data_IF_877943054788
#
_entry.id   IF_877943054788
#
_cell.length_a   1.000
_cell.length_b   1.000
_cell.length_c   1.000
_cell.angle_alpha   90.00
_cell.angle_beta   90.00
_cell.angle_gamma   90.00
#
_symmetry.space_group_name_H-M   'P 1'
#
loop_
_entity.id
_entity.type
_entity.pdbx_description
1 polymer ?
#
# COMPACT_ATOMS: atom_id res chain seq x y z
N UNK A 1 6.81 22.30 27.35
CA UNK A 1 5.83 22.53 26.84
C UNK A 1 5.35 21.34 25.44
N UNK A 2 4.35 20.47 25.80
CA UNK A 2 4.43 19.09 25.56
C UNK A 2 3.47 19.49 24.40
N UNK A 3 4.19 19.31 23.02
CA UNK A 3 3.63 19.52 21.77
C UNK A 3 2.83 17.99 20.94
N UNK A 4 1.79 18.67 21.69
CA UNK A 4 0.65 17.00 21.41
C UNK A 4 0.22 17.31 20.37
N UNK A 5 1.06 17.26 19.15
CA UNK A 5 0.75 17.40 17.95
C UNK A 5 0.30 16.09 17.33
N UNK A 6 -1.84 16.57 17.63
CA UNK A 6 -2.85 15.69 17.60
C UNK A 6 -2.47 15.83 16.02
N UNK A 7 -1.86 14.87 15.05
CA UNK A 7 -1.68 14.49 13.71
C UNK A 7 -3.40 14.02 13.79
N UNK A 8 -4.10 14.91 13.14
CA UNK A 8 -5.84 14.39 12.88
C UNK A 8 -5.09 12.79 12.38
N UNK A 9 -5.76 11.93 12.57
CA UNK A 9 -5.76 10.37 12.21
C UNK A 9 -6.96 10.83 11.22
N UNK A 10 -6.77 11.04 10.34
CA UNK A 10 -7.16 10.45 9.03
C UNK A 10 -7.96 9.09 8.98
N UNK A 11 -8.72 8.81 9.16
CA UNK A 11 -8.84 7.56 8.63
C UNK A 11 -7.93 6.67 7.86
N UNK A 12 -7.43 5.92 8.10
CA UNK A 12 -6.39 4.54 7.02
C UNK A 12 -7.24 4.60 6.71
N UNK A 13 -7.48 4.77 5.35
CA UNK A 13 -7.61 3.77 4.27
C UNK A 13 -7.06 2.28 4.18
N UNK A 14 -7.81 1.54 4.03
CA UNK A 14 -7.13 -0.05 3.55
C UNK A 14 -6.70 0.25 2.45
N UNK A 15 -5.57 -0.50 2.71
CA UNK A 15 -4.55 -1.13 0.92
C UNK A 15 -5.36 -1.80 0.24
N UNK A 16 -5.81 -2.12 -1.46
CA UNK A 16 -6.37 -2.77 -2.00
C UNK A 16 -5.53 -2.75 -3.54
N UNK A 17 -5.95 -3.63 -4.75
CA UNK A 17 -5.67 -3.54 -5.60
C UNK A 17 -6.38 -3.73 -6.78
N UNK A 18 -6.33 -2.63 -7.75
CA UNK A 18 -7.41 -2.14 -9.28
C UNK A 18 -5.88 -2.56 -10.30
N UNK A 19 -6.57 -2.26 -11.59
CA UNK A 19 -5.98 -3.41 -12.59
C UNK A 19 -5.66 -2.14 -13.50
N UNK A 20 -4.35 -1.89 -13.81
CA UNK A 20 -4.23 -0.73 -15.02
C UNK A 20 -4.01 -1.43 -16.20
N UNK A 21 -4.73 -1.73 -17.50
CA UNK A 21 -4.32 -2.45 -18.33
C UNK A 21 -4.07 -3.96 -18.14
N UNK A 22 -4.56 -4.76 -17.30
CA UNK A 22 -4.07 -6.26 -16.79
C UNK A 22 -3.29 -6.01 -15.84
N UNK A 23 -2.59 -4.68 -15.34
CA UNK A 23 -1.43 -5.16 -14.47
C UNK A 23 -2.13 -4.94 -13.11
N UNK A 24 -1.97 -5.36 -12.54
CA UNK A 24 -2.32 -4.87 -11.10
C UNK A 24 -1.39 -4.13 -10.38
N UNK A 25 -1.85 -2.83 -9.21
CA UNK A 25 -1.44 -2.21 -9.11
C UNK A 25 -2.02 -1.69 -7.70
N UNK A 26 -1.09 -1.18 -6.69
CA UNK A 26 -1.89 -1.22 -4.84
C UNK A 26 -2.32 0.31 -5.37
N UNK A 27 -3.67 0.52 -4.21
CA UNK A 27 -4.26 1.46 -4.29
C UNK A 27 -3.89 1.75 -2.99
N UNK A 28 -4.47 3.41 -2.13
CA UNK A 28 -4.77 3.73 -1.14
C UNK A 28 -5.30 5.17 -1.02
N UNK A 29 -5.19 5.60 0.09
CA UNK A 29 -5.84 7.04 0.48
C UNK A 29 -5.16 7.58 -0.79
N UNK A 30 -4.11 8.18 -1.33
CA UNK A 30 -3.38 8.45 -1.56
C UNK A 30 -2.38 8.24 -3.11
N UNK A 31 -1.28 9.26 -3.64
CA UNK A 31 -0.09 9.12 -4.13
C UNK A 31 0.98 8.10 -3.70
N UNK A 32 1.21 6.68 -4.24
CA UNK A 32 2.05 5.82 -3.67
C UNK A 32 3.16 6.21 -4.43
N UNK A 33 4.34 5.77 -3.47
CA UNK A 33 5.54 5.51 -4.36
C UNK A 33 5.93 4.18 -4.20
N UNK A 34 7.33 3.81 -4.64
CA UNK A 34 7.75 2.30 -4.19
C UNK A 34 9.24 2.32 -3.88
N UNK A 35 9.42 1.94 -2.58
CA UNK A 35 10.57 1.91 -2.28
C UNK A 35 11.07 0.47 -2.38
N UNK A 36 12.49 0.38 -3.14
CA UNK A 36 13.16 -0.57 -4.19
C UNK A 36 14.07 -1.58 -3.19
N UNK A 37 14.46 -0.23 -2.07
CA UNK A 37 15.22 -1.05 -1.23
C UNK A 37 14.76 -1.66 0.05
N UNK A 38 13.26 -1.41 0.64
CA UNK A 38 12.33 -2.12 1.13
C UNK A 38 11.70 -3.04 0.09
N UNK A 39 11.46 -2.77 -0.89
CA UNK A 39 10.40 -3.92 -1.38
C UNK A 39 8.86 -3.17 -1.32
N UNK A 40 8.51 -2.47 -0.81
CA UNK A 40 7.39 -2.00 0.08
C UNK A 40 6.58 -0.72 -0.90
N UNK A 41 5.66 -0.64 -0.83
CA UNK A 41 4.37 0.92 -1.47
C UNK A 41 4.59 1.68 -0.31
N UNK A 42 4.99 2.95 -0.58
CA UNK A 42 4.35 3.95 0.54
C UNK A 42 3.62 5.01 -0.01
N UNK A 43 2.56 5.20 0.80
CA UNK A 43 1.31 6.25 0.95
C UNK A 43 2.14 8.06 1.38
N UNK A 44 2.39 8.39 0.01
CA UNK A 44 2.67 9.83 0.53
C UNK A 44 2.15 10.79 1.15
N UNK A 45 1.01 10.41 1.67
CA UNK A 45 -0.40 11.15 2.15
C UNK A 45 -0.39 10.82 3.83
N UNK A 46 -0.39 9.64 4.24
CA UNK A 46 -0.54 8.93 5.28
C UNK A 46 1.04 8.34 5.84
N UNK A 47 2.15 8.20 5.49
CA UNK A 47 2.85 7.36 5.56
C UNK A 47 3.03 5.55 5.68
N UNK A 48 2.06 5.46 4.99
CA UNK A 48 1.31 4.14 5.44
C UNK A 48 2.43 3.39 4.69
N UNK A 49 2.82 2.03 5.23
CA UNK A 49 3.58 1.09 4.09
C UNK A 49 2.55 -0.22 3.82
N UNK A 50 3.37 -1.63 2.82
CA UNK A 50 2.76 -2.51 2.79
C UNK A 50 3.90 -3.19 1.55
N UNK A 51 4.50 -4.35 1.80
CA UNK A 51 4.75 -4.99 0.72
C UNK A 51 3.58 -5.98 -0.06
N UNK A 52 3.96 -5.92 -1.25
CA UNK A 52 3.24 -6.07 -2.31
C UNK A 52 2.20 -7.69 -2.15
N UNK A 53 2.98 -8.56 -1.73
CA UNK A 53 2.19 -9.72 -1.30
C UNK A 53 1.47 -9.97 0.12
N UNK A 54 1.30 -8.73 0.58
CA UNK A 54 0.35 -8.37 1.75
C UNK A 54 -0.87 -7.52 1.25
N UNK A 55 -0.88 -6.92 0.21
CA UNK A 55 -1.66 -5.81 -0.89
C UNK A 55 -3.18 -6.79 -0.71
N UNK A 56 -4.42 -6.95 -0.22
CA UNK A 56 -5.54 -7.61 -0.50
C UNK A 56 -6.17 -7.50 -2.06
N UNK A 57 -6.38 -8.57 -2.33
CA UNK A 57 -6.42 -8.97 -4.02
C UNK A 57 -5.55 -9.30 -4.79
N UNK A 58 -3.93 -8.79 -4.01
CA UNK A 58 -2.78 -9.25 -5.19
C UNK A 58 -2.79 -10.11 -5.61
N UNK A 59 -2.52 -10.35 -6.72
CA UNK A 59 -2.65 -11.43 -7.77
C UNK A 59 -1.63 -12.40 -7.33
N UNK A 60 -1.22 -13.58 -6.77
CA UNK A 60 -0.35 -14.25 -6.05
C UNK A 60 -0.66 -15.51 -7.55
N UNK A 61 0.90 -15.70 -8.23
CA UNK A 61 1.68 -16.81 -8.90
C UNK A 61 0.67 -17.94 -8.58
N UNK A 62 -0.85 -18.64 -9.06
CA UNK A 62 -1.04 -19.67 -8.84
C UNK A 62 0.39 -20.84 -9.00
N UNK A 63 0.46 -21.29 -7.92
CA UNK A 63 1.23 -22.65 -8.47
C UNK A 63 0.45 -23.60 -8.67
N UNK A 64 0.73 -23.52 -9.90
CA UNK A 64 0.56 -24.33 -11.17
C UNK A 64 0.91 -25.56 -10.68
N UNK A 65 0.92 -26.65 -9.58
CA UNK A 65 1.92 -27.57 -9.59
C UNK A 65 2.30 -27.94 -8.19
N UNK A 66 1.51 -28.91 -7.21
CA UNK A 66 2.00 -29.82 -6.67
C UNK A 66 1.20 -31.10 -6.77
#
# INVERSE_FOLDING_TARGET
>A
MTDTRTNPTLPRADWGTTFLGGQPIPVHCGRLAYDIDLGEWECAWCDDRVHVRNVPGWPHPVRSGQ
#
